data_IF_145508312371
#
_entry.id   IF_145508312371
#
_cell.length_a   1.000
_cell.length_b   1.000
_cell.length_c   1.000
_cell.angle_alpha   90.00
_cell.angle_beta   90.00
_cell.angle_gamma   90.00
#
_symmetry.space_group_name_H-M   'P 1'
#
loop_
_entity.id
_entity.type
_entity.pdbx_description
1 polymer ?
#
# COMPACT_ATOMS: atom_id res chain seq x y z
N UNK A 1 -1.45 28.45 -43.62
CA UNK A 1 0.30 28.42 -43.36
C UNK A 1 1.13 27.53 -43.25
N UNK A 2 0.51 26.86 -42.24
CA UNK A 2 1.71 26.04 -41.72
C UNK A 2 1.55 24.81 -42.48
N UNK A 3 0.92 24.16 -43.67
CA UNK A 3 1.13 23.15 -44.08
C UNK A 3 1.63 23.07 -45.68
N UNK A 4 1.91 24.64 -45.91
CA UNK A 4 2.55 25.26 -47.25
C UNK A 4 4.21 24.69 -46.94
N UNK A 5 4.35 24.86 -46.23
CA UNK A 5 6.06 24.71 -45.63
C UNK A 5 6.26 23.24 -45.29
N UNK A 6 5.52 22.04 -44.85
CA UNK A 6 5.94 20.52 -44.71
C UNK A 6 5.93 20.07 -46.21
N UNK A 7 4.50 20.72 -47.15
CA UNK A 7 4.66 20.27 -48.64
C UNK A 7 6.13 20.43 -49.30
N UNK A 8 6.73 21.72 -49.68
CA UNK A 8 7.51 22.55 -49.96
C UNK A 8 8.96 21.65 -49.44
N UNK A 9 8.68 21.28 -48.35
CA UNK A 9 10.27 20.59 -47.87
C UNK A 9 9.91 19.47 -47.09
N UNK A 10 9.77 18.35 -48.20
CA UNK A 10 9.45 16.81 -47.64
C UNK A 10 10.10 15.80 -46.74
N UNK A 11 11.53 16.14 -47.40
CA UNK A 11 12.69 15.59 -46.43
C UNK A 11 12.64 15.95 -44.91
N UNK A 12 11.94 17.10 -44.64
CA UNK A 12 12.16 17.96 -43.05
C UNK A 12 10.90 17.64 -42.71
N UNK A 13 10.08 16.90 -43.42
CA UNK A 13 8.46 16.35 -42.50
C UNK A 13 8.73 15.17 -42.47
N UNK A 14 9.57 14.00 -43.41
CA UNK A 14 10.15 12.53 -43.52
C UNK A 14 10.59 12.63 -41.74
N UNK A 15 12.17 13.38 -41.49
CA UNK A 15 12.65 13.33 -40.51
C UNK A 15 11.78 13.25 -39.70
N UNK A 16 11.19 14.55 -39.20
CA UNK A 16 10.40 14.62 -38.00
C UNK A 16 9.06 13.50 -37.26
N UNK A 17 8.35 12.81 -39.00
CA UNK A 17 7.75 11.36 -38.85
C UNK A 17 8.49 10.30 -38.20
N UNK A 18 9.88 10.37 -38.81
CA UNK A 18 10.44 8.95 -38.54
C UNK A 18 11.36 9.14 -37.09
N UNK A 19 11.35 10.43 -36.21
CA UNK A 19 11.56 10.71 -34.81
C UNK A 19 10.92 10.41 -33.71
N UNK A 20 9.31 10.85 -34.69
CA UNK A 20 8.34 10.78 -33.75
C UNK A 20 8.00 9.07 -34.11
N UNK A 21 8.06 8.10 -34.70
CA UNK A 21 7.99 7.16 -34.96
C UNK A 21 8.79 6.44 -34.23
N UNK A 22 10.51 6.63 -33.93
CA UNK A 22 11.16 6.14 -32.75
C UNK A 22 10.82 6.34 -31.55
N UNK A 23 10.62 7.40 -31.24
CA UNK A 23 10.30 8.04 -29.74
C UNK A 23 8.83 6.86 -29.48
N UNK A 24 8.29 6.92 -30.25
CA UNK A 24 6.78 6.38 -29.87
C UNK A 24 7.46 4.66 -30.06
N UNK A 25 7.68 4.35 -30.59
CA UNK A 25 8.40 2.56 -31.05
C UNK A 25 9.08 2.65 -29.12
N UNK A 26 9.77 3.59 -28.93
CA UNK A 26 10.29 2.91 -27.70
C UNK A 26 10.08 3.25 -26.63
N UNK A 27 8.80 3.85 -26.46
CA UNK A 27 8.08 4.73 -25.38
C UNK A 27 7.16 2.87 -25.14
N UNK A 28 6.64 2.57 -25.90
CA UNK A 28 5.79 1.40 -26.62
C UNK A 28 6.52 0.49 -26.16
N UNK A 29 7.71 0.54 -25.92
CA UNK A 29 8.24 -0.78 -25.50
C UNK A 29 8.99 -0.73 -23.99
N UNK A 30 8.62 0.22 -23.13
CA UNK A 30 8.80 0.99 -21.94
C UNK A 30 7.76 1.04 -20.74
N UNK A 31 6.17 1.54 -21.52
CA UNK A 31 5.17 1.54 -21.09
C UNK A 31 4.67 -0.25 -20.16
N UNK A 32 4.83 -0.08 -18.52
CA UNK A 32 3.73 -1.17 -18.05
C UNK A 32 2.80 -1.47 -18.68
N UNK A 33 2.72 -2.76 -18.76
CA UNK A 33 1.51 -3.66 -18.94
C UNK A 33 0.33 -3.73 -17.74
N UNK A 34 -0.21 -3.07 -17.57
CA UNK A 34 -1.54 -3.04 -16.57
C UNK A 34 -2.69 -3.60 -16.97
N UNK A 35 -3.41 -4.56 -16.59
CA UNK A 35 -4.84 -5.07 -16.84
C UNK A 35 -5.87 -4.53 -16.53
N UNK A 36 -6.18 -3.30 -15.16
CA UNK A 36 -6.62 -2.76 -14.60
C UNK A 36 -5.68 -1.65 -14.01
N UNK A 37 -6.29 -0.24 -14.31
CA UNK A 37 -5.71 0.81 -13.14
C UNK A 37 -5.21 0.29 -11.71
N UNK A 38 -4.85 1.07 -10.97
CA UNK A 38 -4.68 1.07 -9.41
C UNK A 38 -5.66 1.40 -9.13
N UNK A 39 -7.02 0.54 -8.61
CA UNK A 39 -8.33 1.15 -8.76
C UNK A 39 -9.02 0.58 -7.29
N UNK A 40 -7.46 -0.53 -6.03
CA UNK A 40 -7.86 -1.26 -4.76
C UNK A 40 -6.96 0.23 -3.64
N UNK A 41 -7.61 0.82 -2.86
CA UNK A 41 -7.00 1.54 -1.59
C UNK A 41 -6.09 0.52 -1.21
N UNK A 42 -4.81 1.59 -0.78
CA UNK A 42 -3.91 0.66 -0.43
C UNK A 42 -4.31 0.21 0.97
N UNK A 43 -3.46 -0.92 1.36
CA UNK A 43 -4.00 -2.03 2.55
C UNK A 43 -2.39 -1.94 3.35
N UNK A 44 -2.34 -2.14 4.71
CA UNK A 44 -1.35 -2.64 5.63
C UNK A 44 -1.87 -3.02 6.70
N UNK A 45 -1.51 -4.90 6.91
CA UNK A 45 -1.90 -5.12 7.69
C UNK A 45 -0.52 -5.23 8.91
N UNK A 46 -1.10 -5.25 10.51
CA UNK A 46 -0.04 -5.76 11.06
C UNK A 46 -0.94 -6.79 12.10
N UNK A 47 0.15 -7.56 12.36
CA UNK A 47 -0.10 -9.26 12.83
C UNK A 47 0.64 -9.24 13.64
N UNK A 48 0.67 -9.90 15.02
CA UNK A 48 1.09 -10.54 16.45
C UNK A 48 0.22 -11.78 16.62
N UNK A 49 1.26 -12.29 17.71
CA UNK A 49 0.18 -13.47 18.50
C UNK A 49 0.40 -13.24 19.89
N UNK A 50 -0.62 -13.64 20.47
CA UNK A 50 -0.09 -13.89 21.63
C UNK A 50 -0.49 -15.29 22.71
N UNK A 51 0.60 -16.27 22.37
CA UNK A 51 0.18 -17.60 22.43
C UNK A 51 -0.42 -18.39 23.66
N UNK A 52 -1.73 -18.29 23.92
CA UNK A 52 -2.23 -19.25 25.45
C UNK A 52 -3.24 -18.17 25.65
N UNK A 53 -3.63 -16.93 25.22
CA UNK A 53 -4.30 -15.90 24.80
C UNK A 53 -6.10 -16.00 25.00
N UNK A 54 -7.25 -16.16 25.26
CA UNK A 54 -8.45 -16.25 24.46
C UNK A 54 -8.59 -15.30 23.68
N UNK A 55 -9.63 -15.06 22.77
CA UNK A 55 -10.31 -14.21 21.44
C UNK A 55 -10.00 -12.79 22.87
N UNK A 56 -11.41 -12.97 23.79
CA UNK A 56 -11.23 -11.60 24.42
C UNK A 56 -10.24 -11.29 24.99
N UNK A 57 -9.39 -11.77 25.60
CA UNK A 57 -7.99 -11.86 26.43
C UNK A 57 -7.65 -10.64 25.65
N UNK A 58 -7.18 -11.04 24.30
CA UNK A 58 -6.21 -10.80 22.94
C UNK A 58 -6.99 -9.14 22.37
N UNK A 59 -8.37 -9.45 22.50
CA UNK A 59 -9.57 -7.79 22.19
C UNK A 59 -8.92 -6.62 23.33
N UNK A 60 -8.92 -7.33 24.69
CA UNK A 60 -8.53 -6.39 25.71
C UNK A 60 -7.72 -5.61 25.65
N UNK A 61 -6.34 -6.79 25.46
CA UNK A 61 -4.74 -6.36 26.04
C UNK A 61 -3.88 -5.80 24.76
N UNK A 62 -4.54 -6.46 23.53
CA UNK A 62 -3.65 -6.46 22.75
C UNK A 62 -4.50 -5.51 21.51
N UNK A 63 -6.00 -5.79 20.85
CA UNK A 63 -6.60 -5.12 20.05
C UNK A 63 -7.05 -3.72 20.69
N UNK A 64 -7.36 -3.26 21.31
CA UNK A 64 -7.67 -2.24 22.22
C UNK A 64 -6.58 -1.01 22.09
N UNK A 65 -5.86 -1.14 22.93
CA UNK A 65 -4.24 -0.40 22.47
C UNK A 65 -3.55 -0.35 21.11
N UNK A 66 -3.55 -1.08 20.72
CA UNK A 66 -3.28 -0.73 19.01
C UNK A 66 -4.09 -0.31 18.17
N UNK A 67 -5.25 -0.21 18.01
CA UNK A 67 -6.57 0.48 17.73
C UNK A 67 -6.72 1.77 18.30
N UNK A 68 -6.56 1.76 19.12
CA UNK A 68 -6.44 3.20 20.16
C UNK A 68 -5.03 3.92 19.14
N UNK A 69 -3.68 3.83 19.20
CA UNK A 69 -2.65 4.04 18.48
C UNK A 69 -2.86 4.62 17.28
N UNK A 70 -3.39 3.48 16.25
CA UNK A 70 -4.11 3.54 14.76
C UNK A 70 -4.72 4.34 14.72
N UNK A 71 -5.85 4.60 15.76
CA UNK A 71 -6.42 5.94 15.12
C UNK A 71 -6.48 6.95 15.01
N UNK A 72 -6.72 7.86 13.84
CA UNK A 72 -5.84 9.21 13.21
C UNK A 72 -4.53 8.70 12.44
N UNK A 73 -4.07 7.72 12.35
CA UNK A 73 -3.23 7.84 11.21
C UNK A 73 -3.67 8.36 9.85
N UNK A 74 -3.04 9.52 9.18
CA UNK A 74 -2.96 10.12 8.37
C UNK A 74 -3.45 9.50 7.13
N UNK A 75 -4.58 10.01 6.56
CA UNK A 75 -4.79 9.05 4.82
C UNK A 75 -6.12 7.50 5.30
N UNK A 76 -5.69 7.31 6.70
CA UNK A 76 -6.99 6.36 6.83
C UNK A 76 -8.32 6.52 6.41
N UNK A 77 -9.22 5.69 5.90
CA UNK A 77 -10.66 5.71 5.64
C UNK A 77 -11.22 4.38 7.30
N UNK A 78 -10.99 3.17 7.03
CA UNK A 78 -11.08 2.49 8.35
C UNK A 78 -10.19 1.52 8.34
N UNK A 79 -10.29 0.85 9.55
CA UNK A 79 -9.59 -0.23 10.14
C UNK A 79 -10.95 -1.56 10.52
N UNK A 80 -10.25 -2.59 10.11
CA UNK A 80 -10.78 -4.03 10.69
C UNK A 80 -9.94 -4.68 11.38
N UNK A 81 -10.21 -5.11 12.59
CA UNK A 81 -9.46 -6.45 13.42
C UNK A 81 -9.93 -7.80 13.52
N UNK A 82 -9.06 -8.61 13.51
CA UNK A 82 -9.57 -10.06 13.74
C UNK A 82 -9.09 -11.02 15.30
N UNK A 83 -9.26 -10.95 15.39
CA UNK A 83 -8.66 -12.14 17.03
C UNK A 83 -9.53 -13.25 17.14
N UNK A 84 -8.14 -14.53 16.94
CA UNK A 84 -8.32 -15.60 17.42
C UNK A 84 -8.37 -16.47 18.24
N UNK A 85 -9.33 -17.67 18.75
CA UNK A 85 -8.94 -18.07 20.23
C UNK A 85 -7.48 -18.67 20.28
N UNK A 86 -6.69 -19.00 19.11
CA UNK A 86 -5.46 -19.48 18.97
C UNK A 86 -4.70 -18.70 19.30
N UNK A 87 -5.01 -16.96 19.56
CA UNK A 87 -3.87 -15.91 20.13
C UNK A 87 -3.41 -15.43 19.03
N UNK A 88 -3.82 -15.54 18.09
CA UNK A 88 -3.62 -14.45 16.92
C UNK A 88 -4.36 -13.52 16.74
N UNK A 89 -3.86 -12.14 16.21
CA UNK A 89 -4.54 -10.62 16.37
C UNK A 89 -4.05 -10.65 14.52
N UNK A 90 -4.78 -10.08 13.63
CA UNK A 90 -4.58 -9.14 12.62
C UNK A 90 -5.35 -8.41 12.67
N UNK A 91 -4.68 -6.94 12.19
CA UNK A 91 -5.53 -5.90 12.29
C UNK A 91 -5.18 -5.22 10.38
N UNK A 92 -6.89 -4.87 9.72
CA UNK A 92 -5.91 -4.48 9.00
C UNK A 92 -6.63 -2.70 8.44
N UNK A 93 -5.80 -2.46 8.24
CA UNK A 93 -5.92 -0.71 8.01
C UNK A 93 -6.37 0.08 6.04
N UNK A 94 -7.24 0.40 6.10
CA UNK A 94 -7.63 0.72 4.55
C UNK A 94 -7.16 2.01 4.54
N UNK A 95 -6.35 2.98 3.46
CA UNK A 95 -6.19 4.12 3.22
C UNK A 95 -6.59 4.78 2.15
N UNK A 96 -6.87 5.53 2.14
CA UNK A 96 -7.71 6.41 1.20
C UNK A 96 -6.73 6.31 -0.58
N UNK A 97 -7.61 6.13 -1.33
CA UNK A 97 -6.68 6.39 -2.70
C UNK A 97 -5.80 7.80 -3.10
N UNK A 98 -4.65 7.05 -3.77
CA UNK A 98 -3.43 8.36 -3.97
C UNK A 98 -3.02 8.33 -2.44
N UNK A 99 -2.96 7.43 -1.42
CA UNK A 99 -1.50 7.57 -0.28
C UNK A 99 -0.63 6.77 -0.53
N UNK A 100 0.50 7.27 -0.49
CA UNK A 100 1.68 6.46 -0.79
C UNK A 100 1.67 5.13 0.07
N UNK A 101 1.78 3.54 -0.02
CA UNK A 101 1.91 2.58 0.16
C UNK A 101 3.30 2.75 1.11
N UNK A 102 4.47 2.88 0.36
CA UNK A 102 5.60 3.04 1.65
C UNK A 102 5.34 3.92 2.64
N UNK A 103 4.56 5.01 2.43
CA UNK A 103 4.45 5.98 3.66
C UNK A 103 3.64 5.77 4.27
N UNK A 104 2.81 5.01 3.96
CA UNK A 104 1.24 4.56 5.05
C UNK A 104 2.08 3.28 6.01
N UNK A 105 2.93 2.44 5.37
CA UNK A 105 3.87 1.35 6.08
C UNK A 105 4.83 2.31 7.26
N UNK A 106 5.27 3.23 7.33
CA UNK A 106 6.36 4.04 8.15
C UNK A 106 5.22 4.55 8.86
N UNK A 107 4.36 5.07 8.57
CA UNK A 107 3.62 5.76 9.52
C UNK A 107 2.80 4.71 10.56
N UNK A 108 2.14 3.51 9.95
CA UNK A 108 1.49 2.62 10.84
C UNK A 108 2.98 1.95 11.77
N UNK A 109 3.74 2.15 11.25
CA UNK A 109 4.92 1.16 11.69
C UNK A 109 5.45 2.18 13.21
N UNK A 110 5.52 3.35 12.94
CA UNK A 110 5.61 4.43 14.08
C UNK A 110 4.08 4.79 15.11
N UNK A 111 3.52 4.29 14.40
CA UNK A 111 2.67 4.46 15.60
C UNK A 111 2.50 2.80 16.48
N UNK A 112 2.92 1.96 15.62
CA UNK A 112 2.64 0.46 16.22
C UNK A 112 4.23 0.57 17.53
N UNK A 113 5.09 1.02 16.75
CA UNK A 113 6.17 1.44 18.48
C UNK A 113 5.63 2.21 19.47
N UNK A 114 4.87 3.43 19.20
CA UNK A 114 4.22 3.74 20.08
C UNK A 114 3.03 3.44 21.07
N UNK A 115 2.61 2.29 20.45
CA UNK A 115 1.41 1.20 21.29
C UNK A 115 2.66 -0.13 21.84
N UNK A 116 3.84 -0.39 21.35
CA UNK A 116 4.27 -1.43 22.00
C UNK A 116 4.33 -1.28 23.55
N UNK A 117 4.93 -0.32 24.65
CA UNK A 117 4.89 -0.05 26.08
C UNK A 117 3.89 -0.41 26.26
N UNK A 118 2.77 0.00 25.68
CA UNK A 118 1.01 -0.33 26.50
C UNK A 118 1.16 -2.09 26.32
N UNK A 119 1.68 -2.81 25.59
CA UNK A 119 1.46 -4.27 25.11
C UNK A 119 1.78 -4.90 26.04
N UNK A 120 1.57 -6.54 26.39
CA UNK A 120 2.03 -7.34 27.26
C UNK A 120 3.60 -7.91 26.39
N UNK A 121 4.34 -8.02 27.45
CA UNK A 121 5.96 -8.85 27.54
C UNK A 121 5.85 -9.77 26.12
N UNK A 122 5.12 -10.82 26.33
CA UNK A 122 5.07 -11.58 25.89
C UNK A 122 4.77 -11.34 23.95
N UNK A 123 4.11 -10.71 24.07
CA UNK A 123 3.18 -10.06 22.42
C UNK A 123 4.83 -9.62 22.18
N UNK A 124 5.30 -8.58 22.58
CA UNK A 124 6.57 -8.17 22.16
C UNK A 124 7.75 -8.86 22.01
N UNK A 125 7.98 -10.31 22.87
CA UNK A 125 8.61 -10.78 22.80
C UNK A 125 8.48 -11.56 21.02
N UNK A 126 7.45 -11.94 20.59
CA UNK A 126 6.89 -12.66 19.58
C UNK A 126 7.66 -11.51 18.18
N UNK A 127 7.05 -10.47 18.40
CA UNK A 127 7.43 -9.32 17.08
C UNK A 127 5.89 -9.13 16.88
N UNK A 128 5.91 -7.80 16.57
CA UNK A 128 4.94 -6.93 15.56
C UNK A 128 5.03 -7.23 13.99
N UNK A 129 4.44 -7.82 13.52
CA UNK A 129 4.56 -7.88 12.01
C UNK A 129 4.03 -6.49 11.03
N UNK A 130 4.44 -5.65 10.56
CA UNK A 130 3.95 -4.44 9.47
C UNK A 130 4.19 -4.98 8.07
N UNK A 131 3.25 -4.98 7.32
CA UNK A 131 3.50 -5.56 5.83
C UNK A 131 2.67 -4.95 4.77
N UNK A 132 2.73 -4.41 3.97
CA UNK A 132 1.78 -3.72 2.67
C UNK A 132 1.25 -4.92 1.74
N UNK A 133 -0.05 -4.77 2.43
CA UNK A 133 -1.02 -6.12 1.56
C UNK A 133 -1.41 -5.37 0.34
N UNK A 134 -0.71 -5.63 -0.70
CA UNK A 134 -1.16 -5.45 -1.94
C UNK A 134 -1.79 -6.65 -2.42
N UNK A 135 -3.17 -6.57 -2.56
CA UNK A 135 -4.58 -7.18 -2.87
C UNK A 135 -3.92 -7.66 -4.85
N UNK A 136 -2.79 -8.36 -4.86
CA UNK A 136 -2.18 -8.76 -6.18
C UNK A 136 -1.85 -10.16 -6.27
N UNK A 137 -2.44 -10.71 -5.18
CA UNK A 137 -2.06 -12.24 -5.29
C UNK A 137 -3.67 -12.88 -6.11
N UNK A 138 -4.21 -12.87 -6.86
CA UNK A 138 -5.30 -13.66 -7.67
C UNK A 138 -5.04 -13.52 -8.79
N UNK A 139 -3.34 -14.13 -9.70
CA UNK A 139 -3.17 -14.70 -10.73
C UNK A 139 -1.73 -14.81 -10.41
#
# INVERSE_FOLDING_TARGET
MFSKFFIKRPRFAMVIAIVLALAGSISAFRLPVAQYPDVTPPQISVSTSYRGADAATLANTVAAPLEEQMNGVDGMIYMSSTSDNSGNYELAITFEMGTDPDMALVKVQNRVQQATPMLPSEVTAQGITVESRFSDTLG
#
